data_IF_747525899818
#
_entry.id   IF_747525899818
#
_cell.length_a   1.000
_cell.length_b   1.000
_cell.length_c   1.000
_cell.angle_alpha   90.00
_cell.angle_beta   90.00
_cell.angle_gamma   90.00
#
_symmetry.space_group_name_H-M   'P 1'
#
loop_
_entity.id
_entity.type
_entity.pdbx_description
1 polymer ?
#
# COMPACT_ATOMS: atom_id res chain seq x y z
N UNK A 1 1.79 33.65 -17.08
CA UNK A 1 0.86 33.64 -16.59
C UNK A 1 0.98 32.93 -15.45
N UNK A 2 0.90 33.40 -14.54
CA UNK A 2 1.39 32.44 -13.24
C UNK A 2 -0.15 32.08 -12.31
N UNK A 3 0.25 30.66 -12.44
CA UNK A 3 -0.73 30.17 -11.65
C UNK A 3 -0.55 29.74 -10.15
N UNK A 4 -0.59 30.91 -9.56
CA UNK A 4 -0.20 30.64 -7.93
C UNK A 4 -1.73 29.30 -7.24
N UNK A 5 -1.17 28.15 -7.64
CA UNK A 5 -2.37 27.30 -6.34
C UNK A 5 -1.70 27.37 -5.10
N UNK A 6 -2.49 27.81 -4.21
CA UNK A 6 -2.07 27.74 -2.65
C UNK A 6 -2.35 26.39 -2.25
N UNK A 7 -0.86 26.24 -2.13
CA UNK A 7 -0.62 24.86 -1.53
C UNK A 7 -0.66 25.14 -0.16
N UNK A 8 -1.53 24.63 0.47
CA UNK A 8 -2.04 24.34 1.39
C UNK A 8 -0.61 23.63 2.80
N UNK A 9 0.06 24.17 2.71
CA UNK A 9 0.60 24.00 4.34
C UNK A 9 1.30 22.79 4.70
N UNK A 10 1.72 21.93 3.73
CA UNK A 10 2.48 20.49 3.98
C UNK A 10 3.92 20.32 3.12
N UNK A 11 4.20 21.29 2.35
CA UNK A 11 5.26 20.85 1.29
C UNK A 11 6.41 22.28 1.66
N UNK A 12 7.52 21.76 2.03
CA UNK A 12 8.38 23.02 2.56
C UNK A 12 8.81 23.45 0.96
N UNK A 13 8.48 24.51 0.91
CA UNK A 13 8.73 25.80 -0.63
C UNK A 13 9.85 25.63 -1.10
N UNK A 14 11.06 24.96 -0.19
CA UNK A 14 12.55 24.22 0.03
C UNK A 14 12.61 22.93 -1.24
N UNK A 15 11.71 22.17 -1.06
CA UNK A 15 11.26 20.69 -2.26
C UNK A 15 10.60 21.33 -3.35
N UNK A 16 9.76 22.29 -3.07
CA UNK A 16 9.40 22.66 -5.02
C UNK A 16 10.60 23.28 -5.70
N UNK A 17 11.30 24.77 -4.89
CA UNK A 17 12.37 24.81 -5.25
C UNK A 17 13.57 24.14 -5.98
N UNK A 18 13.92 22.60 -5.36
CA UNK A 18 14.96 21.57 -5.49
C UNK A 18 14.12 20.94 -6.89
N UNK A 19 12.81 20.54 -6.82
CA UNK A 19 12.47 19.76 -7.75
C UNK A 19 12.30 20.93 -9.28
N UNK A 20 12.22 22.20 -8.94
CA UNK A 20 12.31 22.95 -10.31
C UNK A 20 13.39 23.04 -10.62
N UNK A 21 14.54 23.22 -10.01
CA UNK A 21 15.57 23.55 -10.53
C UNK A 21 16.58 21.87 -10.99
N UNK A 22 16.19 21.05 -9.94
CA UNK A 22 16.69 19.73 -10.46
C UNK A 22 15.97 19.22 -12.21
N UNK A 23 13.93 20.09 -12.14
CA UNK A 23 13.69 19.64 -13.87
C UNK A 23 14.44 20.48 -14.63
N UNK A 24 14.76 21.51 -14.50
CA UNK A 24 15.21 22.90 -14.88
C UNK A 24 16.94 22.80 -15.34
N UNK A 25 17.86 21.64 -14.56
CA UNK A 25 19.46 21.39 -14.81
C UNK A 25 19.57 19.52 -14.93
N UNK A 26 18.40 18.88 -14.82
CA UNK A 26 18.71 17.40 -15.24
C UNK A 26 18.21 17.20 -16.85
N UNK A 27 19.31 16.48 -17.16
CA UNK A 27 19.33 15.96 -18.84
C UNK A 27 18.09 14.97 -18.52
N UNK A 28 17.19 15.45 -20.28
CA UNK A 28 16.47 14.27 -20.58
C UNK A 28 16.50 12.75 -20.26
N UNK A 29 17.75 12.41 -20.47
CA UNK A 29 18.31 10.97 -20.35
C UNK A 29 18.39 10.90 -18.98
N UNK A 30 18.81 11.21 -18.08
CA UNK A 30 18.63 11.06 -16.31
C UNK A 30 17.30 11.01 -16.26
N UNK A 31 16.21 11.59 -16.41
CA UNK A 31 14.39 11.59 -16.34
C UNK A 31 13.85 10.70 -17.01
N UNK A 32 14.66 10.45 -18.19
CA UNK A 32 14.22 9.09 -18.74
C UNK A 32 14.70 7.29 -18.01
N UNK A 33 15.68 8.09 -17.56
CA UNK A 33 16.54 6.72 -17.14
C UNK A 33 15.93 6.52 -15.96
N UNK A 34 15.55 7.55 -14.89
CA UNK A 34 14.99 7.01 -13.69
C UNK A 34 13.38 6.78 -13.84
N UNK A 35 12.65 7.65 -14.99
CA UNK A 35 11.34 6.77 -15.25
C UNK A 35 11.10 5.27 -15.63
N UNK A 36 12.22 4.75 -16.08
CA UNK A 36 12.31 3.11 -17.01
C UNK A 36 12.75 2.73 -15.70
N UNK A 37 13.93 2.79 -15.12
CA UNK A 37 13.90 2.11 -13.57
C UNK A 37 13.27 2.15 -12.39
N UNK A 38 12.36 3.29 -12.25
CA UNK A 38 11.79 3.19 -11.62
C UNK A 38 10.29 1.71 -11.29
N UNK A 39 9.97 1.42 -12.48
CA UNK A 39 9.05 0.15 -12.82
C UNK A 39 10.01 -0.84 -12.89
N UNK A 40 10.90 -0.55 -13.48
CA UNK A 40 12.17 -1.86 -13.29
C UNK A 40 11.82 -3.22 -12.36
N UNK A 41 12.43 -2.42 -10.75
CA UNK A 41 12.26 -3.94 -10.09
C UNK A 41 10.84 -3.99 -10.04
N UNK A 42 9.76 -3.22 -10.01
CA UNK A 42 8.22 -3.93 -9.77
C UNK A 42 7.92 -4.77 -10.80
N UNK A 43 8.74 -4.43 -11.92
CA UNK A 43 8.26 -5.71 -13.44
C UNK A 43 8.95 -6.42 -12.91
N UNK A 44 10.05 -6.92 -12.87
CA UNK A 44 11.52 -7.39 -12.17
C UNK A 44 10.51 -8.79 -11.60
N UNK A 45 9.99 -8.23 -10.40
CA UNK A 45 9.09 -9.22 -9.41
C UNK A 45 8.03 -9.66 -9.62
N UNK A 46 7.14 -8.58 -10.53
CA UNK A 46 6.21 -9.01 -11.28
C UNK A 46 5.91 -10.37 -12.58
N UNK A 47 7.39 -10.04 -13.10
CA UNK A 47 7.44 -11.23 -13.54
C UNK A 47 8.22 -12.93 -13.31
N UNK A 48 8.56 -12.54 -12.84
CA UNK A 48 9.26 -13.54 -11.33
C UNK A 48 7.75 -14.55 -10.65
N UNK A 49 6.92 -13.19 -10.19
CA UNK A 49 5.59 -13.52 -9.47
C UNK A 49 5.03 -14.25 -10.43
N UNK A 50 4.98 -14.58 -11.45
CA UNK A 50 4.33 -14.77 -12.93
C UNK A 50 5.16 -15.33 -13.70
N UNK A 51 6.19 -16.09 -13.68
CA UNK A 51 6.88 -16.87 -14.32
C UNK A 51 6.30 -18.51 -14.27
N UNK A 52 6.21 -18.52 -12.67
CA UNK A 52 5.95 -19.87 -12.35
C UNK A 52 4.74 -20.85 -12.96
N UNK A 53 4.93 -21.82 -13.32
CA UNK A 53 3.34 -22.12 -14.47
C UNK A 53 2.35 -22.50 -13.48
N UNK A 54 1.06 -22.08 -13.48
CA UNK A 54 0.22 -22.54 -13.11
C UNK A 54 -0.46 -23.90 -13.46
N UNK A 55 -0.71 -25.04 -13.18
CA UNK A 55 -1.61 -25.99 -13.37
C UNK A 55 -3.15 -26.05 -13.83
N UNK A 56 -3.67 -26.81 -14.34
CA UNK A 56 -4.62 -26.96 -15.12
C UNK A 56 -5.59 -26.04 -14.26
N UNK A 57 -6.87 -25.26 -14.53
CA UNK A 57 -7.21 -24.27 -13.49
C UNK A 57 -8.69 -25.95 -13.00
N UNK A 58 -8.71 -26.62 -13.82
CA UNK A 58 -9.71 -28.25 -13.72
C UNK A 58 -9.42 -28.26 -12.51
N UNK A 59 -8.31 -28.35 -11.50
CA UNK A 59 -7.74 -29.16 -10.87
C UNK A 59 -7.63 -28.75 -9.39
N UNK A 60 -8.46 -26.87 -9.64
CA UNK A 60 -9.04 -26.24 -8.24
C UNK A 60 -7.84 -25.65 -7.57
N UNK A 61 -8.63 -25.06 -6.62
CA UNK A 61 -7.30 -24.48 -5.97
C UNK A 61 -6.27 -24.60 -5.27
N UNK A 62 -6.71 -26.29 -5.11
CA UNK A 62 -5.78 -27.24 -4.14
C UNK A 62 -4.65 -27.93 -5.36
N UNK A 63 -4.69 -27.96 -6.16
CA UNK A 63 -3.52 -28.24 -7.71
C UNK A 63 -2.69 -26.69 -7.23
N UNK A 64 -3.20 -25.77 -7.48
CA UNK A 64 -2.53 -24.39 -7.84
C UNK A 64 -2.55 -23.71 -6.17
N UNK A 65 -1.83 -24.10 -4.96
CA UNK A 65 -1.37 -23.24 -4.30
C UNK A 65 -0.24 -22.32 -4.48
N UNK A 66 0.43 -22.14 -5.56
CA UNK A 66 1.44 -21.02 -5.79
C UNK A 66 0.04 -19.71 -6.47
N UNK A 67 -0.50 -19.98 -7.22
CA UNK A 67 -1.38 -18.88 -6.89
C UNK A 67 -2.17 -18.14 -5.53
N UNK A 68 -2.19 -19.04 -4.41
CA UNK A 68 -2.55 -18.48 -2.98
C UNK A 68 -1.41 -17.31 -2.78
N UNK A 69 0.25 -17.97 -3.09
CA UNK A 69 1.57 -17.67 -2.19
C UNK A 69 1.56 -16.25 -3.11
N UNK A 70 0.96 -16.68 -4.51
CA UNK A 70 1.66 -15.03 -5.26
C UNK A 70 0.59 -14.13 -5.10
N UNK A 71 -0.52 -14.07 -4.76
CA UNK A 71 -1.55 -13.56 -4.18
C UNK A 71 -0.92 -12.99 -2.85
N UNK A 72 -1.09 -13.62 -1.75
CA UNK A 72 -0.31 -13.25 -0.47
C UNK A 72 0.59 -12.06 -0.80
N UNK A 73 1.60 -12.33 -1.66
CA UNK A 73 3.07 -11.76 -1.67
C UNK A 73 3.16 -10.51 -1.91
N UNK A 74 1.71 -10.21 -3.21
CA UNK A 74 1.45 -8.86 -3.78
C UNK A 74 0.74 -8.02 -2.78
N UNK A 75 -0.36 -8.69 -2.30
CA UNK A 75 -1.18 -8.44 -1.31
C UNK A 75 -0.50 -7.56 -0.05
N UNK A 76 0.57 -8.61 0.39
CA UNK A 76 1.71 -8.04 1.53
C UNK A 76 2.49 -6.82 1.48
N UNK A 77 2.94 -6.36 0.03
CA UNK A 77 3.68 -5.52 -0.61
C UNK A 77 2.70 -4.73 -0.97
N UNK A 78 1.61 -4.62 -1.19
CA UNK A 78 0.86 -3.58 -0.92
C UNK A 78 -0.01 -2.88 0.28
N UNK A 79 0.05 -3.41 1.06
CA UNK A 79 -0.89 -3.52 2.48
C UNK A 79 1.04 -2.80 2.85
N UNK A 80 1.47 -3.28 3.05
CA UNK A 80 3.08 -2.90 3.39
C UNK A 80 3.40 -1.39 3.04
N UNK A 81 3.41 -1.30 1.53
CA UNK A 81 3.94 -0.12 0.90
C UNK A 81 2.63 1.22 1.58
N UNK A 82 1.29 1.03 1.89
CA UNK A 82 0.07 1.77 1.80
C UNK A 82 0.68 2.39 4.00
N UNK A 83 1.06 1.14 4.51
CA UNK A 83 1.02 1.52 5.79
C UNK A 83 2.48 2.30 5.79
N UNK A 84 3.68 1.97 5.12
CA UNK A 84 4.82 3.14 5.03
C UNK A 84 4.37 4.49 4.08
N UNK A 85 4.24 4.22 3.28
CA UNK A 85 3.32 5.70 3.02
C UNK A 85 2.85 6.50 4.38
N UNK A 86 1.49 5.58 4.77
CA UNK A 86 1.38 6.45 5.98
C UNK A 86 1.97 7.55 6.80
N UNK A 87 2.87 6.13 7.25
CA UNK A 87 4.16 6.83 8.23
C UNK A 87 4.91 7.96 7.59
N UNK A 88 5.02 7.95 6.54
CA UNK A 88 5.52 9.12 5.88
C UNK A 88 4.96 10.86 5.76
N UNK A 89 3.55 10.32 5.74
CA UNK A 89 2.80 11.80 5.16
C UNK A 89 1.96 12.18 6.49
N UNK A 90 1.86 10.99 7.56
CA UNK A 90 1.91 11.56 9.02
C UNK A 90 2.60 11.85 10.09
N UNK A 91 2.97 12.87 10.05
CA UNK A 91 4.18 13.18 11.55
C UNK A 91 3.84 12.66 12.83
N UNK A 92 2.69 12.58 13.00
CA UNK A 92 2.28 12.23 14.24
C UNK A 92 2.40 10.70 14.38
N UNK A 93 2.78 10.06 13.34
CA UNK A 93 2.48 8.35 13.61
C UNK A 93 4.24 8.41 13.85
N UNK A 94 4.10 7.30 14.46
CA UNK A 94 5.37 6.56 14.57
C UNK A 94 5.60 5.06 14.24
N UNK A 95 5.72 4.46 12.99
CA UNK A 95 5.63 4.10 12.27
C UNK A 95 7.16 3.20 12.38
N UNK A 96 7.09 1.82 13.30
CA UNK A 96 8.15 1.01 13.09
C UNK A 96 7.80 0.06 11.91
N UNK A 97 9.17 -0.35 11.23
CA UNK A 97 9.40 -1.48 10.47
C UNK A 97 8.42 -2.91 11.11
N UNK A 98 8.36 -3.15 11.91
CA UNK A 98 7.95 -4.22 12.85
C UNK A 98 6.63 -4.44 12.44
N UNK A 99 5.37 -3.26 12.92
CA UNK A 99 4.27 -2.86 12.83
C UNK A 99 3.52 -3.22 11.08
N UNK A 100 4.86 -2.83 10.08
CA UNK A 100 4.50 -2.25 8.66
C UNK A 100 4.48 -3.49 8.78
N UNK A 101 5.29 -5.00 9.05
CA UNK A 101 5.88 -6.21 8.48
C UNK A 101 4.40 -7.48 9.00
N UNK A 102 4.05 -7.03 10.78
CA UNK A 102 2.53 -7.38 11.06
C UNK A 102 1.70 -6.95 10.14
N UNK A 103 1.20 -6.03 10.31
CA UNK A 103 0.05 -5.50 9.59
C UNK A 103 -0.03 -5.68 8.13
N UNK A 104 0.98 -5.91 7.45
CA UNK A 104 1.43 -6.77 5.76
C UNK A 104 1.06 -7.90 5.81
N UNK A 105 1.62 -8.92 6.66
CA UNK A 105 1.34 -10.11 6.64
C UNK A 105 -0.06 -10.74 7.25
N UNK A 106 -0.63 -10.09 8.22
CA UNK A 106 -1.86 -10.34 9.08
C UNK A 106 -3.18 -10.43 8.28
N UNK A 107 -2.73 -8.92 7.22
CA UNK A 107 -4.26 -8.27 6.09
C UNK A 107 -3.57 -9.65 4.80
N UNK A 108 -2.26 -9.91 4.45
CA UNK A 108 -2.02 -10.60 3.17
C UNK A 108 -2.91 -11.80 3.83
N UNK A 109 -2.40 -12.78 4.82
CA UNK A 109 -2.87 -13.91 5.25
C UNK A 109 -4.62 -13.77 5.31
N UNK A 110 -4.74 -12.73 5.94
CA UNK A 110 -6.90 -12.80 5.66
C UNK A 110 -7.35 -12.80 4.50
N UNK A 111 -6.60 -11.93 3.51
CA UNK A 111 -7.55 -12.21 1.64
C UNK A 111 -7.22 -13.67 1.46
N UNK A 112 -5.66 -14.34 1.78
CA UNK A 112 -5.16 -15.55 1.22
C UNK A 112 -6.35 -16.51 1.42
N UNK A 113 -7.01 -16.32 2.81
CA UNK A 113 -8.03 -17.59 3.48
C UNK A 113 -9.15 -17.41 2.93
N UNK A 114 -9.42 -15.62 2.97
CA UNK A 114 -10.74 -15.75 2.49
C UNK A 114 -10.78 -15.83 0.96
N UNK A 115 -9.86 -16.17 -0.15
CA UNK A 115 -9.56 -16.37 -1.52
C UNK A 115 -9.68 -17.68 -1.47
N UNK A 116 -9.09 -18.72 -0.85
CA UNK A 116 -9.35 -20.33 -0.30
C UNK A 116 -10.53 -20.74 -0.13
N UNK A 117 -11.00 -19.87 0.73
CA UNK A 117 -12.59 -20.34 1.52
C UNK A 117 -13.61 -20.10 0.17
N UNK A 118 -13.79 -18.90 -0.81
CA UNK A 118 -14.25 -19.00 -1.94
C UNK A 118 -14.02 -19.67 -2.86
N UNK A 119 -12.43 -20.05 -3.89
CA UNK A 119 -12.34 -20.16 -4.37
C UNK A 119 -12.13 -22.27 -4.02
N UNK A 120 -12.80 -22.76 -2.68
CA UNK A 120 -13.11 -24.19 -2.49
C UNK A 120 -14.53 -24.20 -2.48
N UNK A 121 -15.48 -23.04 -2.12
CA UNK A 121 -16.78 -23.00 -2.53
C UNK A 121 -17.28 -23.28 -4.13
N UNK A 122 -16.47 -22.56 -5.16
CA UNK A 122 -16.88 -22.17 -6.29
C UNK A 122 -16.22 -22.68 -7.60
N UNK A 123 -16.47 -22.37 -8.61
CA UNK A 123 -15.62 -23.04 -9.78
C UNK A 123 -14.36 -22.31 -9.64
N UNK A 124 -13.28 -22.88 -9.94
CA UNK A 124 -11.71 -22.52 -10.43
C UNK A 124 -11.85 -21.85 -12.00
N UNK A 125 -10.96 -20.39 -11.92
CA UNK A 125 -10.60 -19.36 -11.01
C UNK A 125 -11.82 -18.71 -10.88
N UNK A 126 -11.32 -18.29 -9.55
CA UNK A 126 -12.33 -17.23 -8.45
C UNK A 126 -12.80 -15.54 -9.84
N UNK A 127 -14.09 -15.80 -10.16
CA UNK A 127 -14.09 -14.17 -10.86
C UNK A 127 -13.99 -13.11 -9.90
N UNK A 128 -13.40 -12.21 -10.27
CA UNK A 128 -13.12 -10.90 -9.09
C UNK A 128 -12.40 -11.08 -7.65
N UNK A 129 -11.25 -11.84 -7.67
CA UNK A 129 -10.47 -12.27 -6.83
C UNK A 129 -9.80 -11.05 -5.93
N UNK A 130 -9.35 -9.87 -6.23
CA UNK A 130 -9.43 -8.67 -5.75
C UNK A 130 -10.21 -7.94 -5.06
N UNK A 131 -11.44 -7.36 -5.71
CA UNK A 131 -13.00 -7.20 -5.02
C UNK A 131 -13.48 -8.07 -3.91
N UNK A 132 -13.28 -9.66 -3.96
CA UNK A 132 -13.59 -10.64 -2.85
C UNK A 132 -12.70 -10.17 -1.64
N UNK A 133 -11.58 -10.41 -2.03
CA UNK A 133 -10.10 -10.11 -1.24
C UNK A 133 -10.02 -8.78 -0.23
N UNK A 134 -10.27 -7.84 -0.92
CA UNK A 134 -10.82 -6.08 -0.19
C UNK A 134 -11.02 -6.21 0.84
N UNK A 135 -12.21 -6.48 1.37
CA UNK A 135 -12.96 -6.03 2.12
C UNK A 135 -12.65 -6.71 3.89
N UNK A 136 -11.82 -8.35 3.45
CA UNK A 136 -11.21 -8.71 4.59
C UNK A 136 -10.04 -8.11 5.04
N UNK A 137 -9.13 -7.48 3.99
CA UNK A 137 -7.87 -7.20 4.19
C UNK A 137 -7.96 -5.77 4.95
N UNK A 138 -9.21 -4.95 4.05
CA UNK A 138 -9.65 -3.51 4.86
C UNK A 138 -9.59 -3.79 6.43
N UNK A 139 -10.89 -5.12 6.96
CA UNK A 139 -11.53 -4.84 8.19
C UNK A 139 -9.83 -5.05 9.03
N UNK A 140 -8.99 -5.90 8.42
CA UNK A 140 -7.99 -6.68 9.74
C UNK A 140 -6.61 -5.21 9.34
N UNK A 141 -6.79 -4.53 8.29
CA UNK A 141 -6.13 -3.81 8.45
C UNK A 141 -6.35 -2.72 9.23
N UNK A 142 -7.50 -1.87 9.14
CA UNK A 142 -8.17 -0.93 10.33
C UNK A 142 -8.16 -1.18 11.99
N UNK A 143 -8.56 -2.65 11.80
CA UNK A 143 -7.90 -3.14 13.33
C UNK A 143 -7.21 -3.35 14.14
N UNK A 144 -5.89 -3.64 13.20
CA UNK A 144 -4.17 -3.60 13.92
C UNK A 144 -3.79 -2.32 13.78
N UNK A 145 -4.84 -1.48 12.68
CA UNK A 145 -3.99 0.34 12.88
C UNK A 145 -5.02 0.86 13.99
N UNK A 146 -6.13 0.79 14.78
CA UNK A 146 -6.65 0.82 15.74
C UNK A 146 -5.98 0.42 17.02
N UNK A 147 -5.68 -0.94 16.85
CA UNK A 147 -4.65 -1.48 18.15
C UNK A 147 -3.49 -1.23 18.13
N UNK A 148 -2.53 -0.55 17.39
CA UNK A 148 -1.38 0.27 17.37
C UNK A 148 -1.44 1.41 17.57
N UNK A 149 -1.99 2.08 17.05
CA UNK A 149 -1.94 3.77 16.71
C UNK A 149 -3.61 4.38 17.31
N UNK A 150 -4.47 3.57 18.16
CA UNK A 150 -5.37 4.08 18.53
C UNK A 150 -4.82 4.70 19.88
N UNK A 151 -4.09 4.47 21.00
CA UNK A 151 -3.33 4.50 22.02
C UNK A 151 -2.87 6.13 21.81
N UNK A 152 -1.94 5.90 20.43
CA UNK A 152 -1.29 7.19 19.87
C UNK A 152 -1.90 8.50 19.79
N UNK A 153 -3.33 8.51 19.16
CA UNK A 153 -4.29 9.20 18.83
C UNK A 153 -5.12 9.36 19.86
N UNK A 154 -4.93 8.94 20.97
CA UNK A 154 -5.97 8.89 22.11
C UNK A 154 -4.58 9.46 23.17
N UNK A 155 -3.78 9.66 23.00
CA UNK A 155 -2.33 10.45 23.80
C UNK A 155 -1.88 11.56 23.24
N UNK A 156 -2.13 11.98 21.70
CA UNK A 156 -1.89 13.11 21.79
C UNK A 156 -3.35 14.08 21.50
N UNK A 157 -3.44 14.56 22.02
CA UNK A 157 -4.64 15.34 22.75
C UNK A 157 -4.59 17.01 22.12
N UNK A 158 -3.10 17.04 21.88
CA UNK A 158 -3.01 18.36 21.14
C UNK A 158 -3.37 18.21 19.70
N UNK A 159 -3.81 17.44 18.88
CA UNK A 159 -4.37 17.00 18.05
C UNK A 159 -5.67 17.38 17.50
N UNK A 160 -6.02 16.80 19.14
CA UNK A 160 -8.01 16.87 19.09
C UNK A 160 -8.23 18.60 19.62
N UNK A 161 -7.21 18.69 20.46
CA UNK A 161 -7.94 20.73 20.69
C UNK A 161 -6.93 21.68 19.54
N UNK A 162 -6.68 21.01 18.62
CA UNK A 162 -6.25 21.77 17.30
C UNK A 162 -7.53 21.86 16.16
N UNK A 163 -8.11 20.46 16.10
CA UNK A 163 -9.22 20.18 15.76
C UNK A 163 -10.46 20.84 16.05
N UNK A 164 -10.77 20.79 17.63
CA UNK A 164 -11.95 21.29 18.01
C UNK A 164 -11.39 22.91 17.92
N UNK A 165 -10.38 23.09 18.36
CA UNK A 165 -10.01 24.98 17.87
C UNK A 165 -10.73 25.61 16.32
N UNK A 166 -10.20 24.39 15.49
CA UNK A 166 -10.67 24.71 14.10
C UNK A 166 -12.07 24.81 13.96
N UNK A 167 -12.30 23.86 14.67
CA UNK A 167 -14.40 23.94 14.24
C UNK A 167 -15.07 24.77 15.06
N UNK A 168 -14.26 25.74 15.87
CA UNK A 168 -15.13 26.89 16.57
C UNK A 168 -14.78 28.14 15.97
N UNK A 169 -14.05 28.73 14.78
CA UNK A 169 -14.14 29.21 13.80
C UNK A 169 -14.96 29.06 13.07
#
# INVERSE_FOLDING_TARGET
MAMQVEFHGRYSVERLCRLNNYVQTASLCRVMSVAVLSPLPCLILAIMVEAVPLTAPEAGVRANWVFLIRFGFVAGLMVGSMVFQMGQNVPALIVKTRHIVTIAVLSAGASVVTLYAVASATVFPVPFTMLLASPPSIVVYGVCFAIFWGAQFKANSSIQKKWNSRRRC
#
